data_IF_635007044595
#
_entry.id   IF_635007044595
#
_cell.length_a   1.000
_cell.length_b   1.000
_cell.length_c   1.000
_cell.angle_alpha   90.00
_cell.angle_beta   90.00
_cell.angle_gamma   90.00
#
_symmetry.space_group_name_H-M   'P 1'
#
loop_
_entity.id
_entity.type
_entity.pdbx_description
1 polymer ?
#
# COMPACT_ATOMS: atom_id res chain seq x y z
N UNK A 1 31.98 8.21 16.13
CA UNK A 1 32.18 7.24 15.94
C UNK A 1 31.10 6.61 17.04
N UNK A 2 30.28 5.84 17.08
CA UNK A 2 29.70 5.00 18.11
C UNK A 2 30.20 3.05 17.65
N UNK A 3 30.35 3.23 19.35
CA UNK A 3 30.92 1.88 19.46
C UNK A 3 29.89 1.74 20.95
N UNK A 4 28.52 0.67 19.43
CA UNK A 4 27.85 -0.23 20.65
C UNK A 4 28.34 -1.61 20.92
N UNK A 5 28.56 -1.69 21.79
CA UNK A 5 28.69 -3.89 21.98
C UNK A 5 27.64 -4.38 21.85
N UNK A 6 28.68 -6.03 21.77
CA UNK A 6 27.48 -6.95 21.41
C UNK A 6 26.87 -7.36 22.74
N UNK A 7 25.18 -7.59 22.30
CA UNK A 7 24.43 -7.86 23.19
C UNK A 7 24.57 -9.60 23.29
N UNK A 8 24.93 -10.17 24.73
CA UNK A 8 24.75 -11.23 25.07
C UNK A 8 23.31 -12.06 25.11
N UNK A 9 22.96 -13.17 24.40
CA UNK A 9 21.72 -13.80 24.71
C UNK A 9 21.68 -14.97 25.90
N UNK A 10 21.34 -14.69 27.05
CA UNK A 10 21.35 -16.26 27.92
C UNK A 10 19.86 -16.15 27.24
N UNK A 11 19.54 -17.29 27.08
CA UNK A 11 18.57 -18.21 27.08
C UNK A 11 18.56 -19.93 27.02
N UNK A 12 19.18 -20.72 27.77
CA UNK A 12 18.61 -21.83 27.56
C UNK A 12 17.33 -22.90 28.56
N UNK A 13 16.28 -22.56 27.36
CA UNK A 13 15.06 -22.92 27.79
C UNK A 13 15.77 -24.70 28.55
N UNK A 14 14.60 -24.90 29.62
CA UNK A 14 15.16 -25.94 30.04
C UNK A 14 14.56 -26.85 29.32
N UNK A 15 14.98 -28.05 28.96
CA UNK A 15 14.20 -29.35 28.36
C UNK A 15 13.38 -30.01 29.28
N UNK A 16 12.06 -29.81 29.23
CA UNK A 16 10.77 -30.38 29.20
C UNK A 16 10.93 -31.93 29.21
N UNK A 17 10.66 -32.43 30.05
CA UNK A 17 10.41 -34.01 29.58
C UNK A 17 8.77 -33.70 29.19
N UNK A 18 8.40 -33.94 28.07
CA UNK A 18 7.03 -34.14 28.11
C UNK A 18 6.73 -35.40 28.00
N UNK A 19 5.78 -36.05 29.09
CA UNK A 19 5.02 -37.28 28.86
C UNK A 19 3.72 -37.44 28.28
N UNK A 20 3.57 -38.63 27.96
CA UNK A 20 2.57 -38.87 26.96
C UNK A 20 1.06 -38.55 27.73
N UNK A 21 1.22 -38.04 29.02
CA UNK A 21 0.08 -37.51 29.44
C UNK A 21 -0.26 -36.41 29.03
N UNK A 22 1.30 -35.32 28.32
CA UNK A 22 0.57 -34.11 28.63
C UNK A 22 0.08 -33.89 27.24
N UNK A 23 0.38 -34.79 25.82
CA UNK A 23 0.12 -34.89 24.51
C UNK A 23 -1.59 -34.91 24.80
N UNK A 24 -1.70 -35.84 25.64
CA UNK A 24 -3.43 -36.25 25.73
C UNK A 24 -4.41 -34.71 26.65
N UNK A 25 -3.73 -34.34 27.34
CA UNK A 25 -4.03 -33.26 28.03
C UNK A 25 -4.05 -31.74 27.08
N UNK A 26 -3.34 -31.56 26.09
CA UNK A 26 -3.14 -30.54 24.94
C UNK A 26 -4.06 -30.89 23.96
N UNK A 27 -4.25 -32.34 23.68
CA UNK A 27 -5.49 -32.58 22.53
C UNK A 27 -6.93 -32.44 22.80
N UNK A 28 -7.09 -32.14 24.83
CA UNK A 28 -8.59 -32.01 24.99
C UNK A 28 -8.30 -30.40 25.20
N UNK A 29 -7.42 -29.56 25.03
CA UNK A 29 -7.43 -28.16 25.48
C UNK A 29 -7.89 -27.49 23.85
N UNK A 30 -7.28 -27.86 23.10
CA UNK A 30 -7.74 -27.17 21.50
C UNK A 30 -9.03 -27.89 20.94
N UNK A 31 -10.09 -28.69 21.89
CA UNK A 31 -11.34 -28.91 21.43
C UNK A 31 -12.18 -27.80 21.77
N UNK A 32 -12.15 -26.90 22.75
CA UNK A 32 -13.45 -26.05 23.34
C UNK A 32 -12.74 -24.53 23.06
N UNK A 33 -13.30 -24.36 21.42
CA UNK A 33 -13.48 -23.32 20.24
C UNK A 33 -15.03 -23.65 19.68
N UNK A 34 -15.87 -23.10 20.78
CA UNK A 34 -17.51 -22.63 19.58
C UNK A 34 -17.80 -23.43 18.45
N UNK A 35 -18.50 -23.93 18.21
CA UNK A 35 -20.24 -23.28 17.48
C UNK A 35 -21.05 -24.65 17.20
N UNK A 36 -21.93 -24.61 17.73
CA UNK A 36 -23.16 -25.35 16.89
C UNK A 36 -23.81 -26.61 15.86
N UNK A 37 -24.28 -27.41 16.65
CA UNK A 37 -25.72 -27.99 16.16
C UNK A 37 -25.27 -28.91 15.10
N UNK A 38 -25.76 -30.37 15.52
CA UNK A 38 -25.61 -31.79 14.95
C UNK A 38 -24.86 -32.65 15.67
N UNK A 39 -25.97 -33.56 16.59
CA UNK A 39 -25.44 -34.92 16.53
C UNK A 39 -25.01 -36.05 15.78
N UNK A 40 -23.56 -36.33 15.94
CA UNK A 40 -24.09 -38.12 15.73
C UNK A 40 -23.17 -39.04 17.01
N UNK A 41 -24.30 -39.95 17.79
CA UNK A 41 -23.52 -40.57 19.06
C UNK A 41 -21.92 -41.20 18.71
N UNK A 42 -21.10 -41.09 19.41
CA UNK A 42 -20.08 -42.42 19.15
C UNK A 42 -20.25 -42.71 20.67
N UNK A 43 -19.91 -44.03 21.01
CA UNK A 43 -20.22 -45.05 21.82
C UNK A 43 -18.99 -44.17 22.91
N UNK A 44 -19.49 -44.02 24.02
CA UNK A 44 -18.07 -43.79 25.32
C UNK A 44 -18.31 -45.27 25.74
N UNK A 45 -16.85 -45.32 25.36
CA UNK A 45 -16.86 -46.43 25.77
C UNK A 45 -15.63 -46.29 27.24
N UNK A 46 -16.52 -46.50 28.52
CA UNK A 46 -16.30 -45.79 29.82
C UNK A 46 -15.66 -47.43 30.36
N UNK A 47 -14.24 -47.12 30.15
CA UNK A 47 -13.58 -48.88 30.99
C UNK A 47 -13.83 -48.38 32.27
N UNK A 48 -14.99 -49.56 32.72
CA UNK A 48 -14.76 -49.79 34.24
C UNK A 48 -13.40 -50.42 34.83
N UNK A 49 -12.51 -50.34 35.26
CA UNK A 49 -11.09 -50.94 36.11
C UNK A 49 -12.11 -51.99 37.14
N UNK A 50 -12.62 -52.98 36.97
CA UNK A 50 -12.91 -53.43 38.38
C UNK A 50 -11.29 -53.73 38.95
N UNK A 51 -11.28 -53.04 39.93
CA UNK A 51 -10.21 -53.85 40.98
C UNK A 51 -10.32 -54.76 42.41
N UNK A 52 -10.41 -56.11 42.01
CA UNK A 52 -10.41 -56.96 42.45
C UNK A 52 -9.08 -57.63 42.67
N UNK A 53 -8.12 -57.24 43.30
CA UNK A 53 -6.97 -58.27 43.97
C UNK A 53 -6.99 -59.00 44.98
N UNK A 54 -6.58 -60.34 44.26
CA UNK A 54 -6.00 -61.59 44.98
C UNK A 54 -5.64 -62.58 44.10
N UNK A 55 -4.46 -61.99 43.49
CA UNK A 55 -3.58 -63.11 43.09
C UNK A 55 -2.48 -62.95 43.03
N UNK A 56 -1.44 -63.61 43.92
CA UNK A 56 0.18 -63.95 43.55
C UNK A 56 0.54 -64.61 41.93
N UNK A 57 0.50 -63.42 41.44
CA UNK A 57 0.90 -63.68 39.89
C UNK A 57 1.68 -62.18 39.19
N UNK A 58 2.45 -62.62 38.47
CA UNK A 58 3.14 -61.54 38.07
C UNK A 58 2.21 -60.90 36.72
N UNK A 59 2.63 -59.37 36.78
CA UNK A 59 1.86 -58.87 36.26
C UNK A 59 1.55 -59.24 34.59
N UNK A 60 0.37 -59.39 33.78
CA UNK A 60 0.41 -59.75 32.43
C UNK A 60 1.30 -59.45 31.94
N UNK A 61 2.50 -59.81 30.99
CA UNK A 61 3.16 -59.13 29.82
C UNK A 61 2.27 -58.34 29.23
N UNK A 62 2.59 -57.79 28.44
CA UNK A 62 2.11 -57.17 27.08
C UNK A 62 2.24 -58.13 25.97
N UNK A 63 0.97 -58.61 25.38
CA UNK A 63 1.45 -59.57 24.46
C UNK A 63 1.74 -58.45 23.19
N UNK A 64 3.03 -59.17 22.73
CA UNK A 64 3.39 -58.45 21.42
C UNK A 64 2.30 -57.77 20.31
N UNK A 65 1.26 -58.89 20.08
CA UNK A 65 0.39 -58.56 19.43
C UNK A 65 -0.46 -57.42 19.69
N UNK A 66 -0.68 -56.77 20.94
CA UNK A 66 -0.92 -55.56 21.44
C UNK A 66 -0.42 -54.27 21.30
N UNK A 67 1.17 -54.41 21.16
CA UNK A 67 2.17 -53.74 21.09
C UNK A 67 1.48 -53.15 19.76
N UNK A 68 1.87 -54.36 18.49
CA UNK A 68 2.36 -54.31 17.56
C UNK A 68 0.42 -53.30 16.81
N UNK A 69 -0.71 -53.21 17.99
CA UNK A 69 -1.45 -53.00 16.63
C UNK A 69 -1.80 -51.39 17.92
N UNK A 70 -1.46 -51.01 18.42
CA UNK A 70 -1.07 -49.59 18.94
C UNK A 70 0.27 -48.95 18.12
N UNK A 71 1.39 -49.40 17.79
CA UNK A 71 1.81 -49.22 16.94
C UNK A 71 1.51 -48.81 15.60
N UNK A 72 0.47 -49.69 15.02
CA UNK A 72 -0.29 -49.31 13.59
C UNK A 72 -1.31 -48.21 13.75
N UNK A 73 -2.26 -48.05 15.04
CA UNK A 73 -3.08 -47.07 15.39
C UNK A 73 -2.12 -45.96 15.28
N UNK A 74 -1.37 -45.66 16.17
CA UNK A 74 -0.23 -44.45 15.79
C UNK A 74 0.23 -44.40 14.78
N UNK A 75 0.78 -45.15 14.02
CA UNK A 75 1.39 -44.88 12.34
C UNK A 75 -0.29 -44.40 11.86
N UNK A 76 -1.01 -44.89 11.77
CA UNK A 76 -2.49 -44.37 11.36
C UNK A 76 -2.67 -43.01 11.67
N UNK A 77 -2.47 -42.63 12.48
CA UNK A 77 -3.33 -41.63 13.51
C UNK A 77 -2.26 -40.84 12.38
N UNK A 78 -0.57 -40.53 12.84
CA UNK A 78 0.38 -39.70 12.30
C UNK A 78 0.41 -39.23 11.22
N UNK A 79 0.19 -40.69 10.12
CA UNK A 79 0.10 -40.51 8.53
C UNK A 79 -1.05 -39.99 8.08
N UNK A 80 -2.15 -40.18 8.50
CA UNK A 80 -3.47 -38.94 8.33
C UNK A 80 -3.21 -37.68 8.62
N UNK A 81 -2.70 -37.48 9.93
CA UNK A 81 -2.11 -35.66 10.16
C UNK A 81 -1.53 -35.20 9.65
N UNK A 82 -0.49 -36.19 9.52
CA UNK A 82 0.63 -35.71 7.71
C UNK A 82 -0.45 -35.46 6.82
N UNK A 83 -0.88 -35.86 6.20
CA UNK A 83 -2.21 -35.90 5.09
C UNK A 83 -2.79 -34.83 5.12
N UNK A 84 -3.46 -34.81 5.83
CA UNK A 84 -4.37 -33.01 6.31
C UNK A 84 -3.80 -31.76 6.60
N UNK A 85 -2.65 -32.02 6.94
CA UNK A 85 -1.98 -30.80 7.18
C UNK A 85 -1.05 -30.40 5.86
N UNK A 86 -1.06 -31.45 5.35
CA UNK A 86 -0.35 -31.55 3.91
C UNK A 86 -1.24 -30.69 2.89
N UNK A 87 -2.85 -31.17 2.98
CA UNK A 87 -3.67 -30.97 1.71
C UNK A 87 -4.25 -29.99 2.52
N UNK A 88 -4.12 -29.29 3.45
CA UNK A 88 -4.36 -27.54 3.96
C UNK A 88 -2.90 -26.83 3.35
N UNK A 89 -2.12 -27.17 3.79
CA UNK A 89 -0.85 -26.41 3.12
C UNK A 89 -0.98 -26.17 1.63
N UNK A 90 -1.25 -27.00 1.07
CA UNK A 90 -1.56 -27.62 -0.60
C UNK A 90 -2.46 -26.21 -1.06
N UNK A 91 -3.29 -25.89 -0.44
CA UNK A 91 -5.02 -25.29 -0.69
C UNK A 91 -4.19 -24.00 -0.37
N UNK A 92 -3.59 -23.06 0.22
CA UNK A 92 -2.87 -22.04 1.39
C UNK A 92 -1.97 -21.76 0.28
N UNK A 93 -1.26 -22.69 -0.33
CA UNK A 93 0.09 -22.41 -1.28
C UNK A 93 -0.86 -21.80 -2.76
N UNK A 94 -2.05 -22.56 -3.14
CA UNK A 94 -2.97 -22.68 -4.19
C UNK A 94 -3.34 -21.15 -4.27
N UNK A 95 -4.34 -21.15 -2.92
CA UNK A 95 -4.83 -19.68 -2.66
C UNK A 95 -3.66 -18.79 -2.64
N UNK A 96 -2.87 -18.35 -2.37
CA UNK A 96 -1.20 -17.31 -1.81
C UNK A 96 -1.17 -17.88 -3.70
N UNK A 97 -0.68 -18.12 -4.19
CA UNK A 97 -0.08 -18.53 -5.69
C UNK A 97 -1.81 -17.35 -6.77
N UNK A 98 -2.83 -17.67 -6.51
CA UNK A 98 -3.52 -17.37 -7.81
C UNK A 98 -3.89 -15.56 -6.97
N UNK A 99 -3.86 -15.37 -5.82
CA UNK A 99 -3.90 -14.26 -4.91
C UNK A 99 -2.76 -12.75 -5.57
N UNK A 100 -1.32 -13.88 -5.97
CA UNK A 100 0.03 -13.25 -6.12
C UNK A 100 -0.21 -12.89 -7.77
N UNK A 101 -1.19 -13.34 -8.12
CA UNK A 101 -1.14 -13.26 -9.79
C UNK A 101 -2.20 -11.90 -10.02
N UNK A 102 -3.13 -12.04 -9.41
CA UNK A 102 -3.98 -10.59 -9.42
C UNK A 102 -3.62 -9.63 -8.48
N UNK A 103 -3.11 -9.76 -7.96
CA UNK A 103 -1.73 -8.60 -7.51
C UNK A 103 -0.90 -8.09 -8.55
N UNK A 104 -0.77 -8.89 -9.29
CA UNK A 104 0.62 -8.28 -10.53
C UNK A 104 -0.24 -8.33 -11.31
N UNK A 105 -1.26 -8.50 -11.53
CA UNK A 105 -1.97 -7.68 -12.76
C UNK A 105 -3.08 -6.62 -12.79
N UNK A 106 -3.05 -5.97 -11.08
CA UNK A 106 -3.59 -5.05 -10.69
C UNK A 106 -2.39 -4.03 -10.70
N UNK A 107 -1.38 -4.53 -10.37
CA UNK A 107 0.06 -3.59 -10.80
C UNK A 107 0.31 -3.16 -12.16
N UNK A 108 0.34 -3.89 -12.83
CA UNK A 108 0.27 -3.71 -13.94
C UNK A 108 -0.64 -2.60 -14.87
N UNK A 109 -1.60 -2.92 -14.28
CA UNK A 109 -2.58 -1.85 -15.04
C UNK A 109 -3.26 -0.79 -14.71
N UNK A 110 -2.34 -0.50 -13.26
CA UNK A 110 -2.34 0.67 -12.35
C UNK A 110 -1.21 1.61 -13.75
N UNK A 111 -0.24 0.49 -13.61
CA UNK A 111 1.36 1.22 -14.37
C UNK A 111 1.33 1.50 -15.86
N UNK A 112 0.42 0.77 -16.39
CA UNK A 112 -0.48 1.47 -17.73
C UNK A 112 -1.01 3.03 -17.47
N UNK A 113 -1.93 2.78 -16.82
CA UNK A 113 -3.15 4.32 -16.40
C UNK A 113 -1.92 5.07 -15.97
N UNK A 114 -0.61 4.76 -15.09
CA UNK A 114 -0.09 5.90 -14.65
C UNK A 114 1.08 6.72 -15.14
N UNK A 115 1.59 5.46 -16.56
CA UNK A 115 2.42 6.34 -18.35
C UNK A 115 1.30 7.18 -18.70
N UNK A 116 0.42 6.42 -18.68
CA UNK A 116 -1.06 7.68 -19.64
C UNK A 116 -1.07 8.92 -18.93
N UNK A 117 -1.11 8.99 -17.85
CA UNK A 117 -1.38 9.75 -17.05
C UNK A 117 -0.21 10.96 -17.09
N UNK A 118 1.19 9.83 -17.03
CA UNK A 118 2.46 11.12 -16.88
C UNK A 118 2.43 11.95 -18.50
N UNK A 119 2.30 10.60 -19.49
CA UNK A 119 2.73 11.39 -20.72
C UNK A 119 1.35 12.89 -21.15
N UNK A 120 0.07 12.42 -20.68
CA UNK A 120 -1.10 13.54 -20.89
C UNK A 120 -0.75 14.82 -20.17
N UNK A 121 0.16 14.75 -18.84
CA UNK A 121 0.57 15.75 -18.20
C UNK A 121 1.66 16.25 -18.81
N UNK A 122 2.20 15.58 -19.40
CA UNK A 122 3.88 16.34 -20.32
C UNK A 122 3.19 17.07 -21.21
N UNK A 123 2.28 16.62 -22.14
CA UNK A 123 1.26 16.85 -23.42
C UNK A 123 0.84 18.93 -22.86
N UNK A 124 -0.31 18.43 -21.71
CA UNK A 124 -0.79 19.24 -21.41
C UNK A 124 0.35 20.55 -21.19
N UNK A 125 1.51 20.26 -19.94
CA UNK A 125 2.64 21.12 -19.79
C UNK A 125 3.24 21.93 -21.43
N UNK A 126 3.23 21.07 -22.22
CA UNK A 126 4.28 21.36 -23.31
C UNK A 126 3.30 22.69 -23.76
N UNK A 127 1.64 22.02 -24.06
CA UNK A 127 0.67 23.33 -24.30
C UNK A 127 0.77 24.39 -23.59
N UNK A 128 0.71 24.38 -21.95
CA UNK A 128 0.59 25.49 -21.40
C UNK A 128 1.74 26.81 -21.89
N UNK A 129 2.94 25.31 -21.73
CA UNK A 129 4.24 26.71 -21.91
C UNK A 129 4.18 27.30 -23.32
N UNK A 130 3.51 26.79 -24.01
CA UNK A 130 3.33 27.27 -25.67
C UNK A 130 2.17 28.40 -25.67
N UNK A 131 1.05 28.37 -25.21
CA UNK A 131 0.19 28.81 -24.87
C UNK A 131 0.47 30.17 -24.34
N UNK A 132 1.51 30.39 -23.19
CA UNK A 132 2.35 31.56 -22.60
C UNK A 132 2.97 32.04 -22.90
N UNK A 133 4.10 31.58 -23.67
CA UNK A 133 4.71 32.34 -25.05
C UNK A 133 3.84 32.84 -26.32
N UNK A 134 2.35 32.46 -26.76
CA UNK A 134 1.82 33.24 -27.28
C UNK A 134 1.00 34.35 -26.47
N UNK A 135 0.72 34.42 -25.21
CA UNK A 135 0.04 35.45 -24.90
C UNK A 135 1.55 35.94 -24.63
N UNK A 136 2.48 36.13 -24.39
CA UNK A 136 3.88 37.15 -24.42
C UNK A 136 3.89 38.04 -25.88
N UNK A 137 4.04 37.11 -26.95
CA UNK A 137 4.41 37.38 -28.24
C UNK A 137 3.42 38.57 -28.52
N UNK A 138 1.86 37.97 -28.35
CA UNK A 138 0.30 38.94 -28.59
C UNK A 138 0.69 40.32 -28.08
N UNK A 139 0.88 39.98 -26.50
CA UNK A 139 1.12 41.06 -25.48
C UNK A 139 2.42 42.15 -25.87
N UNK A 140 3.31 41.91 -26.68
CA UNK A 140 4.48 42.69 -26.53
C UNK A 140 4.16 42.78 -28.12
N UNK A 141 3.48 42.63 -29.44
CA UNK A 141 2.78 43.24 -30.97
C UNK A 141 1.44 43.84 -30.23
N UNK A 142 0.93 44.15 -29.05
CA UNK A 142 -0.06 44.77 -29.13
C UNK A 142 0.25 45.99 -28.24
N UNK A 143 1.35 46.32 -28.08
CA UNK A 143 2.78 47.13 -27.09
C UNK A 143 3.28 48.20 -27.77
N UNK A 144 3.76 48.06 -28.86
CA UNK A 144 5.13 48.55 -29.42
C UNK A 144 4.79 50.72 -29.84
N UNK A 145 3.49 50.58 -29.82
CA UNK A 145 2.87 51.93 -30.46
C UNK A 145 2.54 52.59 -29.09
N UNK A 146 2.23 51.72 -27.65
CA UNK A 146 1.64 52.46 -26.64
C UNK A 146 2.77 52.70 -25.43
N UNK A 147 2.85 53.66 -25.63
CA UNK A 147 3.53 54.93 -24.52
C UNK A 147 2.82 54.84 -23.11
N UNK A 148 3.54 54.60 -21.97
CA UNK A 148 2.95 54.21 -21.04
C UNK A 148 3.35 55.66 -20.07
N UNK A 149 2.79 56.89 -20.45
CA UNK A 149 3.15 57.60 -18.89
C UNK A 149 2.40 58.02 -17.52
N UNK A 150 3.89 58.23 -16.87
CA UNK A 150 3.45 58.16 -15.27
C UNK A 150 3.76 59.42 -14.99
N UNK A 151 2.41 59.66 -13.89
CA UNK A 151 2.82 61.24 -13.07
C UNK A 151 1.97 62.54 -13.67
N UNK A 152 1.22 62.07 -14.90
CA UNK A 152 0.14 63.04 -15.36
C UNK A 152 -0.29 63.47 -13.80
N UNK A 153 -1.17 65.22 -13.70
CA UNK A 153 -2.02 65.19 -12.90
C UNK A 153 -3.12 64.74 -13.16
N UNK A 154 -4.15 64.35 -12.63
CA UNK A 154 -5.59 63.73 -12.21
C UNK A 154 -6.85 64.87 -12.94
N UNK A 155 -6.12 65.83 -12.30
CA UNK A 155 -6.87 67.20 -13.34
C UNK A 155 -6.29 67.19 -14.12
N UNK A 156 -6.49 67.02 -15.89
CA UNK A 156 -6.49 67.54 -16.77
C UNK A 156 -7.60 68.41 -16.90
N UNK A 157 -7.08 69.58 -16.54
CA UNK A 157 -8.51 70.99 -16.92
C UNK A 157 -9.33 70.50 -18.14
N UNK A 158 -10.22 70.61 -18.40
CA UNK A 158 -11.31 70.66 -19.74
C UNK A 158 -11.33 70.10 -20.72
N UNK A 159 -9.79 70.99 -21.09
CA UNK A 159 -9.42 70.77 -22.58
C UNK A 159 -8.53 69.03 -23.01
N UNK A 160 -8.03 69.29 -24.27
CA UNK A 160 -8.15 67.43 -25.09
C UNK A 160 -6.71 66.91 -24.24
N UNK A 161 -6.62 65.97 -23.77
CA UNK A 161 -5.74 65.24 -23.54
C UNK A 161 -4.19 65.42 -24.55
N UNK A 162 -4.54 65.33 -25.81
CA UNK A 162 -3.42 65.64 -26.98
C UNK A 162 -2.79 66.74 -26.48
N UNK A 163 -3.28 67.91 -26.22
CA UNK A 163 -2.77 68.90 -25.91
C UNK A 163 -1.52 69.20 -25.27
N UNK A 164 -2.05 68.73 -24.03
CA UNK A 164 -1.19 68.47 -22.74
C UNK A 164 -0.13 67.94 -22.68
N UNK A 165 -0.37 66.72 -23.78
CA UNK A 165 0.81 65.69 -24.36
C UNK A 165 1.70 66.50 -24.86
N UNK A 166 0.98 67.05 -25.69
CA UNK A 166 2.36 68.00 -27.02
C UNK A 166 3.14 68.88 -26.02
N UNK A 167 2.27 69.70 -25.31
CA UNK A 167 3.21 70.41 -24.01
C UNK A 167 4.05 70.20 -23.19
N UNK A 168 3.93 68.89 -22.82
CA UNK A 168 4.84 68.00 -22.21
C UNK A 168 6.22 67.85 -22.75
N UNK A 169 6.01 66.99 -24.35
CA UNK A 169 6.79 66.43 -24.93
C UNK A 169 7.46 67.98 -25.98
N UNK A 170 7.14 68.53 -26.71
CA UNK A 170 7.20 69.70 -27.24
C UNK A 170 9.03 70.74 -26.80
N UNK A 171 9.45 70.67 -25.62
CA UNK A 171 10.31 71.25 -25.27
C UNK A 171 11.15 70.48 -24.83
N UNK A 172 10.70 69.04 -25.01
CA UNK A 172 12.15 67.78 -24.56
C UNK A 172 12.33 67.09 -25.83
N UNK A 173 11.51 67.17 -27.05
CA UNK A 173 12.35 66.54 -27.96
C UNK A 173 12.13 67.73 -29.45
N UNK A 174 13.14 68.51 -29.07
CA UNK A 174 13.14 69.75 -29.97
C UNK A 174 13.53 69.44 -31.60
N UNK A 175 13.98 68.62 -31.95
CA UNK A 175 14.28 67.87 -33.32
C UNK A 175 13.42 67.54 -34.10
N UNK A 176 11.67 67.85 -33.48
CA UNK A 176 10.85 67.10 -34.16
C UNK A 176 10.41 68.22 -34.67
N UNK A 177 10.25 67.79 -36.36
CA UNK A 177 9.22 70.03 -36.85
C UNK A 177 8.29 69.75 -36.75
N UNK A 178 7.53 71.15 -36.49
CA UNK A 178 6.67 71.50 -35.88
C UNK A 178 5.03 71.00 -36.97
N UNK A 179 5.10 70.45 -38.48
CA UNK A 179 4.20 69.45 -38.72
C UNK A 179 3.70 68.15 -38.61
N UNK A 180 4.81 67.96 -37.54
CA UNK A 180 4.56 66.68 -37.16
C UNK A 180 3.76 66.52 -35.83
N UNK A 181 3.63 66.99 -34.85
CA UNK A 181 3.15 67.56 -34.03
C UNK A 181 1.21 67.78 -33.54
N UNK A 182 1.03 67.73 -34.89
CA UNK A 182 -0.43 67.53 -35.41
C UNK A 182 -1.00 66.74 -36.27
N UNK A 183 -1.84 66.21 -35.39
CA UNK A 183 -2.37 65.08 -36.01
C UNK A 183 -2.91 65.09 -37.98
N UNK A 184 -2.14 64.54 -38.56
CA UNK A 184 -3.00 64.27 -40.06
C UNK A 184 -4.19 63.89 -40.10
N UNK A 185 -5.51 65.09 -40.30
CA UNK A 185 -6.36 64.69 -40.23
C UNK A 185 -6.46 63.76 -41.77
N UNK A 186 -7.01 62.31 -41.31
CA UNK A 186 -7.39 61.61 -42.99
C UNK A 186 -9.01 61.50 -42.72
#
# INVERSE_FOLDING_TARGET
>A
MDKRAPKKHPNKSPVQKVTIADVFAASRALTSGSQDGGVPSSPDTTTTFSADATATGRPPQPDMAWILSIFAEVKTYLVGKIVRSTGVLRGEIQTLGAWTVQVEQRLVATMEVHNEVVSRINSLKARLDSAELAIEDVGNRSRPNNVRIRGLPEHVGDGPLVDMVVSIFKPLLTDIPENLWHEKKA
#
